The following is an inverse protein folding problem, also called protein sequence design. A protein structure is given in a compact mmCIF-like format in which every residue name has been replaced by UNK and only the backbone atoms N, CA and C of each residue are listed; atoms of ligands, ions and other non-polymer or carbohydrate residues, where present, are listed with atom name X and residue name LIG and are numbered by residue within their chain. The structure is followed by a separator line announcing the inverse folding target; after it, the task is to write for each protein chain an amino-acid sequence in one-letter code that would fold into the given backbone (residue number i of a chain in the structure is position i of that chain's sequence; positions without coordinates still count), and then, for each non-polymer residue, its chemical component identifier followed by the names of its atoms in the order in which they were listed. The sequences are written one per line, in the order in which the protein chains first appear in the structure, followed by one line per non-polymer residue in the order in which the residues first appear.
data_IF_371453191236
#
_entry.id   IF_371453191236
#
_cell.length_a   1.000
_cell.length_b   1.000
_cell.length_c   1.000
_cell.angle_alpha   90.00
_cell.angle_beta   90.00
_cell.angle_gamma   90.00
#
_symmetry.space_group_name_H-M   'P 1'
#
loop_
_entity.id
_entity.type
_entity.pdbx_description
1 polymer ?
#
# COMPACT_ATOMS: atom_id res chain seq x y z
N UNK A 1 8.28 0.00 6.25
CA UNK A 1 8.61 0.51 7.64
C UNK A 1 7.06 1.39 8.38
N UNK A 2 5.92 1.45 7.63
CA UNK A 2 4.76 1.07 8.43
C UNK A 2 4.77 0.32 10.27
N UNK A 3 5.20 -0.66 9.81
CA UNK A 3 4.94 -1.38 11.00
C UNK A 3 6.48 -0.89 12.47
N UNK A 4 7.15 -0.34 12.29
CA UNK A 4 8.26 0.81 12.52
C UNK A 4 7.62 1.67 12.96
N UNK A 5 7.24 2.77 11.98
CA UNK A 5 5.73 3.83 12.75
C UNK A 5 4.77 3.70 13.94
N UNK A 6 4.35 2.55 13.57
CA UNK A 6 3.15 2.34 14.57
C UNK A 6 3.20 1.33 15.30
N UNK A 7 4.54 0.49 15.39
CA UNK A 7 4.95 -0.28 16.42
C UNK A 7 3.80 -1.73 16.05
N UNK A 8 3.50 -1.89 14.91
CA UNK A 8 2.07 -3.17 15.17
C UNK A 8 2.93 -3.82 14.09
N UNK A 9 2.42 -5.76 14.38
CA UNK A 9 2.93 -6.56 13.59
C UNK A 9 2.39 -6.25 12.29
N UNK A 10 3.15 -6.95 11.05
CA UNK A 10 2.86 -6.69 9.46
C UNK A 10 1.19 -7.46 9.98
N UNK A 11 1.19 -8.74 10.33
CA UNK A 11 -0.13 -9.77 10.40
C UNK A 11 -1.32 -8.91 10.93
N UNK A 12 -1.01 -7.92 11.82
CA UNK A 12 -2.28 -6.96 12.50
C UNK A 12 -2.50 -5.84 11.79
N UNK A 13 -1.36 -5.26 10.77
CA UNK A 13 -0.92 -4.43 9.67
C UNK A 13 -2.42 -4.75 8.57
N UNK A 14 -1.79 -5.95 8.09
CA UNK A 14 -2.65 -6.58 7.01
C UNK A 14 -4.19 -6.93 7.72
N UNK A 15 -4.23 -7.17 8.63
CA UNK A 15 -5.84 -7.40 8.96
C UNK A 15 -6.85 -6.08 9.37
N UNK A 16 -5.89 -5.06 9.66
CA UNK A 16 -6.63 -3.59 9.29
C UNK A 16 -7.06 -3.28 8.08
N UNK A 17 -5.91 -3.34 6.91
CA UNK A 17 -5.58 -2.69 5.92
C UNK A 17 -6.69 -3.70 4.93
N UNK A 18 -7.06 -4.67 5.19
CA UNK A 18 -8.01 -5.26 4.24
C UNK A 18 -9.55 -6.02 4.67
N UNK A 19 -9.66 -5.08 5.77
CA UNK A 19 -10.87 -4.92 6.36
C UNK A 19 -11.37 -6.32 7.46
N UNK A 20 -10.59 -6.83 7.71
CA UNK A 20 -10.76 -8.04 8.68
C UNK A 20 -11.04 -8.15 10.18
N UNK A 21 -10.20 -6.56 10.66
CA UNK A 21 -10.77 -6.28 11.60
C UNK A 21 -10.44 -4.84 11.60
N UNK A 22 -11.14 -4.56 12.61
CA UNK A 22 -11.61 -2.92 13.34
C UNK A 22 -10.10 -2.41 14.15
N UNK A 23 -9.30 -1.51 14.09
CA UNK A 23 -8.42 -0.89 15.21
C UNK A 23 -8.60 0.57 15.65
N UNK A 24 -8.37 0.36 17.27
CA UNK A 24 -8.77 1.68 17.91
C UNK A 24 -8.21 2.79 17.55
N UNK A 25 -8.01 3.74 16.93
CA UNK A 25 -7.91 5.31 16.86
C UNK A 25 -8.21 5.81 18.29
N UNK A 26 -8.77 5.96 18.74
CA UNK A 26 -9.04 6.78 19.46
C UNK A 26 -10.30 5.72 20.63
N UNK A 27 -9.79 5.66 22.25
CA UNK A 27 -10.21 4.62 23.26
C UNK A 27 -10.87 6.13 23.94
N UNK A 28 -11.52 6.58 24.22
CA UNK A 28 -12.11 7.89 24.59
C UNK A 28 -11.86 7.36 26.29
N UNK A 29 -12.85 7.21 26.84
CA UNK A 29 -13.56 6.79 28.71
C UNK A 29 -13.46 5.25 28.53
N UNK A 30 -12.99 4.80 27.64
CA UNK A 30 -13.32 3.19 27.82
C UNK A 30 -12.32 2.59 28.62
N UNK A 31 -12.41 1.10 28.39
CA UNK A 31 -11.60 0.34 28.60
C UNK A 31 -10.48 -0.29 27.83
N UNK A 32 -10.90 0.55 26.83
CA UNK A 32 -9.81 -0.46 24.75
C UNK A 32 -8.59 0.23 25.02
N UNK A 33 -7.51 -0.47 24.65
CA UNK A 33 -6.50 -0.21 24.46
C UNK A 33 -6.18 0.77 23.05
N UNK A 34 -5.31 1.84 23.08
CA UNK A 34 -4.97 2.35 21.75
C UNK A 34 -4.55 1.54 20.92
N UNK A 35 -4.57 1.34 19.43
CA UNK A 35 -4.36 0.32 18.70
C UNK A 35 -4.78 -0.89 18.84
N UNK A 36 -5.65 -0.90 20.11
CA UNK A 36 -6.01 -2.57 20.00
C UNK A 36 -6.94 -3.38 19.28
N UNK A 37 -7.15 -4.62 18.25
CA UNK A 37 -7.70 -5.06 17.33
C UNK A 37 -8.99 -5.12 17.85
N UNK A 38 -9.84 -5.37 16.79
CA UNK A 38 -11.31 -5.68 17.63
C UNK A 38 -12.01 -6.41 16.38
N UNK A 39 -12.66 -7.23 16.61
CA UNK A 39 -13.21 -8.01 15.48
C UNK A 39 -14.52 -7.60 15.15
N UNK A 40 -15.09 -7.56 14.33
CA UNK A 40 -16.69 -7.30 14.31
C UNK A 40 -17.68 -7.96 15.26
N UNK A 41 -17.61 -8.94 16.02
CA UNK A 41 -18.15 -9.22 16.78
C UNK A 41 -17.94 -8.57 18.44
N UNK A 42 -16.65 -7.81 18.33
CA UNK A 42 -15.67 -7.10 19.74
C UNK A 42 -16.53 -5.96 19.41
N UNK A 43 -16.36 -5.49 18.22
CA UNK A 43 -16.56 -3.55 18.04
C UNK A 43 -18.20 -3.68 18.09
N UNK A 44 -18.91 -4.47 17.94
CA UNK A 44 -20.44 -4.47 18.07
C UNK A 44 -21.05 -4.47 19.48
N UNK A 45 -19.83 -5.54 20.42
CA UNK A 45 -20.09 -5.20 21.82
C UNK A 45 -19.55 -4.22 22.36
N UNK A 46 -18.34 -3.74 22.52
CA UNK A 46 -18.05 -2.16 22.27
C UNK A 46 -18.91 -1.32 22.56
N UNK A 47 -19.41 -1.23 21.25
CA UNK A 47 -20.63 -0.24 21.04
C UNK A 47 -22.20 -0.45 21.78
N UNK A 48 -21.91 -1.62 22.05
CA UNK A 48 -23.39 -1.81 23.24
C UNK A 48 -22.82 -1.31 24.58
N UNK A 49 -21.90 -1.46 24.77
CA UNK A 49 -21.31 -1.31 26.60
C UNK A 49 -20.64 0.22 26.75
N UNK A 50 -20.06 0.36 25.99
CA UNK A 50 -19.86 2.08 25.92
C UNK A 50 -20.81 3.28 25.16
N UNK A 51 -21.21 2.62 24.46
CA UNK A 51 -21.62 3.27 22.98
C UNK A 51 -21.20 4.01 22.09
N UNK A 52 -21.98 4.15 21.16
CA UNK A 52 -21.31 4.53 19.69
C UNK A 52 -20.53 5.82 19.35
N UNK A 53 -20.26 6.40 20.41
CA UNK A 53 -19.62 7.47 20.40
C UNK A 53 -18.57 7.87 21.20
N UNK A 54 -18.14 6.67 22.43
CA UNK A 54 -17.50 6.85 23.48
C UNK A 54 -16.31 6.46 23.28
N UNK A 55 -15.75 6.11 21.91
CA UNK A 55 -14.48 5.77 21.32
C UNK A 55 -14.76 5.69 19.65
N UNK A 56 -13.44 5.82 19.15
CA UNK A 56 -12.88 5.48 17.77
C UNK A 56 -12.71 4.65 17.24
N UNK A 57 -13.16 3.55 16.20
CA UNK A 57 -12.17 2.67 15.61
C UNK A 57 -12.37 2.43 13.95
N UNK A 58 -11.77 2.18 13.29
CA UNK A 58 -11.93 2.18 11.95
C UNK A 58 -11.21 0.93 11.06
N UNK A 59 -11.34 0.71 10.02
CA UNK A 59 -10.56 -0.41 9.06
C UNK A 59 -10.35 0.58 7.96
N UNK A 60 -9.00 -0.46 7.59
CA UNK A 60 -8.92 -0.28 5.86
C UNK A 60 -7.18 1.06 5.94
N UNK A 61 -7.08 1.55 4.93
CA UNK A 61 -5.89 2.40 4.97
C UNK A 61 -6.31 4.28 5.90
N UNK A 62 -7.58 4.54 5.87
CA UNK A 62 -8.26 5.59 6.42
C UNK A 62 -8.03 5.26 7.83
N UNK A 63 -8.23 4.56 8.58
CA UNK A 63 -7.55 4.30 10.22
C UNK A 63 -6.11 4.43 9.75
N UNK A 64 -5.40 3.55 9.48
CA UNK A 64 -4.37 4.03 9.56
C UNK A 64 -3.34 4.86 9.20
N UNK A 65 -4.10 6.15 8.19
CA UNK A 65 -4.30 7.22 8.42
C UNK A 65 -4.14 8.04 9.55
N UNK A 66 -5.26 7.50 10.18
CA UNK A 66 -5.57 8.72 11.27
C UNK A 66 -4.35 8.23 12.33
N UNK A 67 -4.23 6.71 12.22
CA UNK A 67 -3.17 6.45 13.43
C UNK A 67 -1.52 7.12 13.01
N UNK A 68 -1.53 7.18 11.98
CA UNK A 68 -0.02 8.33 11.72
C UNK A 68 0.05 9.28 11.69
N UNK A 69 -1.26 10.12 11.79
CA UNK A 69 -1.63 11.56 11.90
C UNK A 69 -1.39 11.73 13.24
N UNK A 70 -1.84 10.86 14.07
CA UNK A 70 -1.89 11.21 15.72
C UNK A 70 -0.16 10.64 16.10
N UNK A 71 0.80 9.93 15.41
CA UNK A 71 2.27 9.71 15.65
C UNK A 71 3.04 11.18 15.89
N UNK A 72 3.14 12.08 17.14
CA UNK A 72 4.34 12.49 18.05
C UNK A 72 5.58 11.85 17.44
N UNK A 73 6.43 12.18 16.54
CA UNK A 73 7.52 12.01 15.87
C UNK A 73 8.72 12.34 17.22
N UNK A 74 8.79 13.23 17.64
CA UNK A 74 9.60 14.11 18.57
C UNK A 74 9.39 13.33 19.67
N UNK A 75 8.25 12.91 20.53
CA UNK A 75 8.22 11.93 21.71
C UNK A 75 8.14 10.96 21.52
N UNK A 76 7.99 9.82 20.39
CA UNK A 76 8.41 9.27 19.85
C UNK A 76 10.03 8.27 19.84
N UNK A 77 10.56 10.02 19.18
CA UNK A 77 12.11 9.67 19.48
C UNK A 77 12.97 9.64 20.99
N UNK A 78 12.05 10.37 21.73
CA UNK A 78 12.46 10.18 22.91
C UNK A 78 12.67 9.45 23.83
N UNK A 79 11.09 8.59 23.68
CA UNK A 79 10.93 7.50 24.65
C UNK A 79 11.72 6.43 23.80
N UNK A 80 12.00 6.64 22.54
CA UNK A 80 12.87 5.10 22.16
C UNK A 80 14.33 5.00 22.84
N UNK A 81 14.66 6.51 22.91
CA UNK A 81 16.27 6.78 23.22
C UNK A 81 16.36 6.32 24.59
N UNK A 82 14.92 6.81 25.53
CA UNK A 82 15.16 6.25 26.89
C UNK A 82 15.12 4.67 26.94
N UNK A 83 14.06 4.43 25.81
CA UNK A 83 14.06 2.53 25.55
C UNK A 83 15.22 2.37 25.85
N UNK A 84 16.23 2.63 24.69
CA UNK A 84 17.55 2.18 24.17
C UNK A 84 18.84 2.16 25.52
N UNK A 85 18.24 2.87 26.39
CA UNK A 85 19.76 2.85 27.73
C UNK A 85 18.99 1.96 28.59
N UNK A 86 17.96 1.97 28.38
CA UNK A 86 17.42 1.16 29.68
C UNK A 86 17.16 -0.80 29.15
N UNK A 87 17.05 -0.95 28.23
CA UNK A 87 16.92 -2.31 27.27
C UNK A 87 18.10 -3.14 26.98
N UNK A 88 18.01 -4.07 26.88
CA UNK A 88 19.40 -5.18 26.36
C UNK A 88 18.98 -6.06 25.12
N UNK A 89 19.70 -7.00 24.72
CA UNK A 89 19.24 -8.05 23.88
C UNK A 89 18.68 -7.52 22.31
N UNK A 90 17.39 -8.31 22.10
CA UNK A 90 16.99 -8.10 20.51
C UNK A 90 15.92 -7.16 20.92
N UNK A 91 15.23 -6.65 22.21
CA UNK A 91 14.58 -5.15 22.43
C UNK A 91 15.14 -4.27 22.05
N UNK A 92 16.56 -4.01 22.50
CA UNK A 92 17.45 -2.73 22.05
C UNK A 92 17.44 -2.91 20.42
N UNK A 93 17.85 -3.83 19.84
CA UNK A 93 17.96 -4.30 18.10
C UNK A 93 17.02 -3.41 17.37
N UNK A 94 15.71 -3.84 17.84
CA UNK A 94 14.02 -3.16 17.47
C UNK A 94 14.20 -1.89 17.39
N UNK A 95 14.10 -1.42 18.80
CA UNK A 95 14.26 -0.15 19.20
C UNK A 95 15.07 0.65 18.64
N UNK A 96 16.50 0.10 18.11
CA UNK A 96 17.17 0.96 17.03
C UNK A 96 16.73 1.22 16.28
N UNK A 97 16.20 -0.04 14.93
CA UNK A 97 15.44 0.14 13.42
C UNK A 97 14.84 0.42 13.63
N UNK A 98 13.83 1.25 14.63
CA UNK A 98 12.37 1.87 14.93
C UNK A 98 13.07 3.26 15.11
N UNK A 99 13.94 3.67 15.86
CA UNK A 99 14.43 5.12 16.00
C UNK A 99 15.26 5.61 14.77
N UNK A 100 15.89 5.07 13.79
CA UNK A 100 16.62 5.18 12.63
C UNK A 100 15.25 5.82 11.67
N UNK A 101 14.20 4.91 11.71
CA UNK A 101 13.05 5.68 10.37
C UNK A 101 12.85 6.56 11.42
N UNK A 102 12.28 6.68 12.69
CA UNK A 102 11.67 8.20 13.51
C UNK A 102 12.77 9.04 12.73
N UNK A 103 13.81 9.22 13.31
CA UNK A 103 15.21 9.83 12.55
C UNK A 103 14.90 10.74 11.15
N UNK A 104 14.47 9.25 10.62
CA UNK A 104 14.86 10.11 8.98
C UNK A 104 13.40 10.29 8.34
N UNK A 105 12.36 10.23 9.38
CA UNK A 105 11.25 11.25 8.71
C UNK A 105 11.75 12.42 9.43
N UNK A 106 11.93 12.74 11.12
CA UNK A 106 11.98 14.06 11.39
C UNK A 106 13.44 14.88 10.82
N UNK A 107 14.36 14.22 10.30
CA UNK A 107 15.05 14.60 8.76
C UNK A 107 14.90 15.20 7.92
N UNK A 108 14.05 14.47 7.31
CA UNK A 108 13.20 14.67 6.04
C UNK A 108 12.17 15.76 5.56
N UNK A 109 11.20 16.27 6.80
CA UNK A 109 10.35 16.76 7.15
C UNK A 109 9.06 15.79 6.44
N UNK A 110 9.31 14.57 6.42
CA UNK A 110 8.14 14.25 5.47
C UNK A 110 7.22 14.07 6.69
N UNK A 111 5.95 13.50 6.54
CA UNK A 111 4.69 13.52 7.00
C UNK A 111 4.91 12.05 7.10
N UNK A 112 4.52 11.07 8.17
CA UNK A 112 3.96 9.76 8.46
C UNK A 112 2.84 9.63 7.47
N UNK A 113 1.45 10.41 7.47
CA UNK A 113 0.81 10.24 6.87
C UNK A 113 0.51 10.25 5.31
N UNK A 114 1.21 11.04 4.38
CA UNK A 114 1.84 10.58 3.55
C UNK A 114 2.44 9.16 2.53
N UNK A 115 2.55 8.14 3.79
CA UNK A 115 2.72 6.74 3.47
C UNK A 115 1.11 6.43 2.36
N UNK A 116 0.08 6.90 3.23
CA UNK A 116 -1.30 6.21 2.59
C UNK A 116 -1.17 7.57 1.88
N UNK A 117 -1.84 6.85 0.16
CA UNK A 117 -2.27 7.59 -0.88
C UNK A 117 -3.22 8.22 -0.84
N UNK A 118 -4.08 9.43 -1.11
CA UNK A 118 -5.22 9.97 -1.26
C UNK A 118 -5.75 9.50 -2.74
N UNK A 119 -4.76 10.13 -3.62
CA UNK A 119 -4.67 9.96 -4.97
C UNK A 119 -3.91 8.85 -6.21
N UNK A 120 -4.50 7.98 -6.35
CA UNK A 120 -3.32 7.18 -7.13
C UNK A 120 -2.72 8.14 -8.54
N UNK A 121 -1.53 8.51 -8.79
CA UNK A 121 -1.05 9.03 -10.25
C UNK A 121 -1.56 8.30 -11.56
N UNK A 122 -1.30 8.33 -12.72
CA UNK A 122 -1.47 8.03 -13.61
C UNK A 122 -0.23 8.38 -14.52
N UNK A 123 0.21 7.46 -15.30
CA UNK A 123 1.56 7.54 -16.18
C UNK A 123 1.22 7.77 -17.22
N UNK A 124 1.70 9.10 -17.87
CA UNK A 124 1.37 9.90 -19.12
C UNK A 124 1.16 8.04 -20.46
N UNK A 125 -0.30 8.43 -21.28
CA UNK A 125 -0.19 7.44 -22.64
C UNK A 125 0.77 7.04 -22.58
N UNK A 126 2.37 7.81 -23.12
CA UNK A 126 3.34 7.53 -24.29
C UNK A 126 3.82 6.73 -23.55
N UNK A 127 3.91 5.97 -22.26
CA UNK A 127 4.85 5.15 -21.56
C UNK A 127 3.73 3.72 -21.37
N UNK A 128 2.42 3.80 -21.60
CA UNK A 128 1.35 2.75 -21.47
C UNK A 128 0.77 3.07 -23.09
N UNK A 129 1.31 2.70 -24.29
CA UNK A 129 0.72 2.77 -25.54
C UNK A 129 -0.50 1.44 -25.88
N UNK A 130 -1.03 1.90 -26.00
CA UNK A 130 -2.05 1.26 -27.00
C UNK A 130 -1.78 1.23 -28.47
N UNK A 131 -1.39 0.38 -29.22
CA UNK A 131 -1.02 0.20 -31.10
C UNK A 131 -2.37 -0.53 -31.30
N UNK A 132 -2.31 -0.36 -32.73
CA UNK A 132 -3.29 -0.86 -33.66
C UNK A 132 -2.36 -1.48 -34.23
N UNK A 133 -2.70 -2.85 -34.42
CA UNK A 133 -1.78 -4.23 -35.25
C UNK A 133 -3.12 -4.41 -36.89
N UNK A 134 -2.10 -4.83 -37.63
CA UNK A 134 -2.90 -5.25 -38.58
C UNK A 134 -4.14 -6.19 -38.45
N UNK A 135 -5.15 -6.07 -39.07
CA UNK A 135 -6.50 -6.58 -38.96
C UNK A 135 -7.00 -6.29 -37.86
N UNK A 136 -7.23 -4.98 -37.71
CA UNK A 136 -8.01 -4.19 -36.92
C UNK A 136 -8.02 -4.28 -35.36
N UNK A 137 -6.83 -5.20 -34.48
CA UNK A 137 -6.95 -5.75 -33.60
C UNK A 137 -5.86 -4.52 -32.73
N UNK A 138 -6.27 -4.10 -31.36
CA UNK A 138 -4.88 -3.46 -30.87
C UNK A 138 -4.42 -4.07 -29.47
N UNK A 139 -2.82 -3.96 -29.47
CA UNK A 139 -2.04 -4.43 -28.43
C UNK A 139 -2.05 -3.52 -27.91
N UNK A 140 -2.07 -3.95 -26.46
CA UNK A 140 -2.45 -2.43 -25.27
C UNK A 140 -1.39 -3.31 -23.89
N UNK A 141 -0.79 -2.12 -23.17
CA UNK A 141 0.20 -2.48 -21.89
C UNK A 141 -0.89 -2.90 -21.16
N UNK A 142 -0.21 -3.76 -20.50
CA UNK A 142 -1.02 -4.64 -19.33
C UNK A 142 -1.02 -3.49 -18.10
N UNK A 143 -0.65 -2.78 -17.99
CA UNK A 143 -0.66 -1.20 -17.31
C UNK A 143 -1.87 -0.45 -17.46
N UNK A 144 -2.72 -0.33 -18.32
CA UNK A 144 -4.17 0.38 -19.13
C UNK A 144 -5.43 -0.79 -18.58
N UNK A 145 -5.12 -2.20 -17.89
CA UNK A 145 -5.70 -3.33 -17.84
C UNK A 145 -5.92 -3.18 -15.91
N UNK A 146 -4.56 -2.64 -15.67
CA UNK A 146 -4.54 -2.61 -13.93
C UNK A 146 -5.25 -1.29 -13.51
N UNK A 147 -4.71 -0.44 -14.74
CA UNK A 147 -5.72 1.00 -14.50
C UNK A 147 -7.15 1.33 -14.11
N UNK A 148 -7.22 0.49 -15.62
CA UNK A 148 -9.15 0.25 -15.76
C UNK A 148 -9.66 -0.13 -14.30
N UNK A 149 -8.99 -1.07 -14.08
CA UNK A 149 -9.68 -2.46 -12.54
C UNK A 149 -9.63 -1.26 -11.76
N UNK A 150 -8.76 -0.02 -10.64
CA UNK A 150 -8.31 0.74 -10.26
C UNK A 150 -10.20 1.40 -10.81
N UNK A 151 -9.85 2.00 -11.91
CA UNK A 151 -11.32 3.13 -12.65
C UNK A 151 -12.68 2.13 -11.48
N UNK A 152 -12.83 1.40 -12.02
CA UNK A 152 -14.03 1.03 -12.12
C UNK A 152 -14.64 0.10 -10.57
N UNK A 153 -13.61 0.02 -10.07
CA UNK A 153 -13.03 -0.30 -8.53
C UNK A 153 -14.06 0.74 -8.01
N UNK A 154 -13.47 2.35 -8.11
CA UNK A 154 -13.92 3.33 -7.47
C UNK A 154 -14.49 3.93 -7.87
N UNK A 155 -15.39 3.97 -9.01
CA UNK A 155 -16.61 4.39 -9.67
C UNK A 155 -17.78 3.93 -9.03
N UNK A 156 -17.44 2.34 -8.67
CA UNK A 156 -18.63 1.23 -8.13
C UNK A 156 -18.68 1.79 -6.92
N UNK A 157 -17.77 1.53 -5.87
CA UNK A 157 -17.33 2.29 -4.51
C UNK A 157 -18.11 3.48 -4.41
N UNK A 158 -18.06 4.21 -5.50
CA UNK A 158 -18.76 5.96 -5.38
C UNK A 158 -20.04 6.06 -5.66
N UNK A 159 -20.83 4.90 -6.18
CA UNK A 159 -21.84 4.77 -6.61
C UNK A 159 -22.60 4.10 -5.54
N UNK A 160 -21.81 3.21 -4.96
CA UNK A 160 -22.32 2.33 -3.61
C UNK A 160 -22.62 3.35 -2.48
N UNK A 161 -21.51 4.08 -2.35
CA UNK A 161 -21.67 5.04 -0.91
C UNK A 161 -22.45 6.46 -1.47
N UNK A 162 -22.79 6.50 -2.86
CA UNK A 162 -24.20 7.57 -3.21
C UNK A 162 -25.58 6.81 -2.82
N UNK A 163 -25.69 5.39 -2.49
CA UNK A 163 -26.79 4.50 -3.08
C UNK A 163 -27.15 4.31 -1.25
N UNK A 164 -26.10 4.72 -0.25
CA UNK A 164 -26.29 4.63 0.97
C UNK A 164 -25.74 2.51 1.45
N UNK A 165 -25.29 1.99 0.03
CA UNK A 165 -25.37 0.50 0.22
C UNK A 165 -25.35 -0.10 1.70
N UNK A 166 -25.24 -0.88 1.88
CA UNK A 166 -25.09 -1.58 3.43
C UNK A 166 -23.37 -1.84 3.80
N UNK A 167 -23.42 -1.48 4.57
CA UNK A 167 -21.64 -1.41 5.52
C UNK A 167 -20.71 -2.59 4.92
N UNK A 168 -21.86 -3.80 4.79
CA UNK A 168 -20.88 -4.85 4.28
C UNK A 168 -20.53 -4.77 3.12
N UNK A 169 -20.92 -4.15 2.02
CA UNK A 169 -20.97 -4.22 0.71
C UNK A 169 -19.83 -3.22 0.41
N UNK A 170 -19.96 -2.47 1.15
CA UNK A 170 -19.05 -1.03 0.74
C UNK A 170 -17.47 -1.67 1.25
N UNK A 171 -17.65 -2.46 2.72
CA UNK A 171 -16.32 -2.50 2.94
C UNK A 171 -15.60 -3.63 1.86
N UNK A 172 -16.29 -4.26 1.44
CA UNK A 172 -15.86 -5.53 0.52
C UNK A 172 -15.18 -4.63 -0.67
N UNK A 173 -15.92 -3.61 -1.19
CA UNK A 173 -15.78 -3.18 -2.37
C UNK A 173 -14.43 -2.39 -2.01
N UNK A 174 -14.15 -1.47 -0.75
CA UNK A 174 -13.00 -1.33 -0.64
C UNK A 174 -12.00 -1.80 -0.44
N UNK A 175 -11.73 -3.43 0.34
CA UNK A 175 -11.18 -4.09 -0.04
C UNK A 175 -10.54 -4.33 -0.90
N UNK A 176 -11.24 -4.45 -2.52
CA UNK A 176 -11.41 -5.23 -3.68
C UNK A 176 -10.46 -3.76 -4.41
N UNK A 177 -10.87 -2.56 -4.09
CA UNK A 177 -10.64 -1.29 -4.25
C UNK A 177 -8.61 -1.09 -3.85
N UNK A 178 -8.19 -1.62 -2.54
CA UNK A 178 -7.25 -1.51 -2.52
C UNK A 178 -6.42 -2.89 -2.75
N UNK A 179 -7.10 -4.17 -2.95
CA UNK A 179 -6.20 -5.42 -3.73
C UNK A 179 -5.79 -4.89 -5.22
N UNK A 180 -6.98 -3.73 -5.97
CA UNK A 180 -6.79 -3.42 -7.18
C UNK A 180 -5.81 -2.24 -7.21
N UNK A 181 -4.74 -1.56 -6.26
CA UNK A 181 -4.32 -0.77 -6.35
C UNK A 181 -2.72 -1.40 -5.44
N UNK A 182 -3.05 -2.29 -4.61
CA UNK A 182 -1.97 -3.55 -4.87
C UNK A 182 -1.07 -3.96 -5.94
N UNK A 183 -1.71 -4.13 -6.73
CA UNK A 183 -1.92 -5.28 -8.11
C UNK A 183 -0.97 -4.39 -9.16
N UNK A 184 -1.85 -2.74 -9.45
CA UNK A 184 -1.12 -2.09 -9.70
C UNK A 184 0.38 -1.59 -9.30
N UNK A 185 0.67 -1.65 -8.47
CA UNK A 185 1.90 -1.53 -7.84
C UNK A 185 3.15 -2.72 -7.73
N UNK A 186 2.64 -3.50 -7.49
CA UNK A 186 3.49 -5.21 -6.98
C UNK A 186 2.47 -6.05 -7.55
N UNK A 187 2.45 -6.60 -8.62
CA UNK A 187 1.22 -7.40 -9.11
C UNK A 187 1.74 -9.04 -8.46
N UNK A 188 0.96 -9.57 -7.88
CA UNK A 188 2.14 -10.81 -7.22
C UNK A 188 2.49 -10.66 -5.90
N UNK A 189 2.77 -9.76 -5.23
CA UNK A 189 3.36 -9.62 -4.21
C UNK A 189 2.52 -10.17 -2.87
N UNK A 190 1.41 -10.09 -2.42
CA UNK A 190 0.30 -10.22 -2.04
C UNK A 190 -0.73 -11.28 -2.90
N UNK A 191 -0.33 -12.36 -2.22
CA UNK A 191 -1.62 -13.69 -3.35
C UNK A 191 -1.13 -13.92 -4.25
N UNK A 192 -2.55 -14.16 -4.97
CA UNK A 192 -2.14 -14.79 -6.22
C UNK A 192 -2.30 -13.43 -7.51
N UNK A 193 -1.55 -13.59 -8.23
CA UNK A 193 -1.62 -12.58 -9.58
C UNK A 193 -2.29 -12.43 -10.04
N UNK A 194 -2.64 -10.76 -10.25
CA UNK A 194 -3.99 -10.50 -11.56
C UNK A 194 -3.26 -11.16 -12.36
N UNK A 195 -4.36 -12.09 -13.78
CA UNK A 195 -3.76 -12.50 -14.89
C UNK A 195 -4.67 -11.91 -16.26
N UNK A 196 -4.03 -11.84 -17.17
CA UNK A 196 -4.59 -11.53 -18.14
C UNK A 196 -5.26 -12.77 -19.16
N UNK A 197 -4.93 -12.43 -20.79
CA UNK A 197 -5.60 -13.69 -21.37
C UNK A 197 -4.41 -14.30 -21.66
N UNK A 198 -4.89 -16.41 -21.38
CA UNK A 198 -3.49 -17.03 -21.56
C UNK A 198 -3.24 -17.13 -19.90
N UNK A 199 -3.74 -16.87 -18.54
CA UNK A 199 -3.44 -16.98 -17.17
C UNK A 199 -1.86 -16.25 -17.55
N UNK A 200 -1.68 -15.16 -18.05
CA UNK A 200 -0.37 -14.84 -17.91
C UNK A 200 -0.06 -13.83 -16.94
N UNK A 201 0.49 -13.65 -16.07
CA UNK A 201 0.68 -12.20 -14.87
C UNK A 201 0.79 -11.28 -15.74
N UNK A 202 0.19 -10.15 -15.28
CA UNK A 202 0.11 -8.75 -15.55
C UNK A 202 1.48 -8.19 -15.03
N UNK A 203 2.10 -7.40 -15.82
CA UNK A 203 3.17 -6.37 -15.40
C UNK A 203 2.51 -5.13 -14.70
N UNK A 204 3.40 -5.18 -13.41
CA UNK A 204 2.63 -3.97 -12.39
C UNK A 204 3.60 -3.03 -12.96
N UNK A 205 3.67 -2.12 -12.44
CA UNK A 205 4.83 -0.62 -12.20
C UNK A 205 5.76 -1.18 -11.47
N UNK A 206 5.74 -1.87 -10.51
CA UNK A 206 7.46 -2.36 -10.03
C UNK A 206 7.96 -3.51 -11.10
N UNK A 207 7.34 -4.23 -11.82
CA UNK A 207 8.20 -4.65 -12.79
C UNK A 207 8.18 -3.92 -14.28
N UNK A 208 7.62 -2.92 -14.36
CA UNK A 208 8.52 -2.33 -15.26
C UNK A 208 9.63 -1.62 -15.43
N UNK A 209 10.27 -1.17 -13.83
CA UNK A 209 11.63 -1.45 -12.92
C UNK A 209 12.42 -1.99 -13.08
N UNK A 210 11.66 -3.51 -12.59
CA UNK A 210 12.73 -4.32 -12.14
C UNK A 210 13.58 -5.30 -13.18
N UNK A 211 14.33 -6.01 -12.91
CA UNK A 211 14.59 -6.97 -13.86
C UNK A 211 15.83 -7.01 -15.25
N UNK A 212 15.92 -7.97 -16.22
CA UNK A 212 16.99 -7.21 -17.53
C UNK A 212 15.75 -6.55 -18.20
N UNK A 213 14.64 -6.82 -18.44
CA UNK A 213 13.53 -5.64 -19.49
C UNK A 213 13.19 -4.57 -18.60
N UNK A 214 13.08 -4.27 -17.42
CA UNK A 214 13.26 -3.07 -16.53
C UNK A 214 13.63 -1.68 -17.10
N UNK A 215 13.18 -0.64 -16.70
CA UNK A 215 13.73 0.60 -17.39
C UNK A 215 15.25 0.67 -17.33
N UNK A 216 15.80 0.45 -15.74
CA UNK A 216 17.17 0.72 -15.64
C UNK A 216 18.02 0.21 -16.12
N UNK A 217 17.78 -1.08 -16.54
CA UNK A 217 19.09 -2.06 -17.32
C UNK A 217 18.36 -1.67 -18.47
N UNK A 218 17.57 -1.90 -19.43
CA UNK A 218 17.37 -2.09 -20.61
C UNK A 218 17.55 -0.46 -20.79
N UNK A 219 16.94 0.51 -20.49
CA UNK A 219 16.85 2.29 -20.90
C UNK A 219 17.56 3.09 -20.35
N UNK A 220 18.55 3.00 -19.46
CA UNK A 220 19.28 3.89 -18.27
C UNK A 220 20.67 3.23 -18.59
N UNK A 221 20.69 2.21 -18.00
CA UNK A 221 22.60 1.59 -18.36
C UNK A 221 22.97 1.27 -19.30
N UNK A 222 21.95 1.26 -20.33
CA UNK A 222 22.19 0.49 -21.90
C UNK A 222 20.84 1.14 -22.62
N UNK A 223 21.50 1.67 -23.80
CA UNK A 223 20.27 2.39 -24.95
C UNK A 223 20.96 1.88 -26.51
N UNK A 224 19.62 1.39 -27.17
CA UNK A 224 20.24 1.22 -28.51
C UNK A 224 20.41 2.70 -29.25
N UNK A 225 21.84 2.55 -30.15
CA UNK A 225 22.00 3.97 -30.69
C UNK A 225 22.02 3.41 -32.27
N UNK A 226 21.87 4.65 -33.27
CA UNK A 226 22.24 4.59 -34.16
C UNK A 226 23.73 4.17 -35.11
N UNK A 227 23.86 4.24 -36.24
CA UNK A 227 25.15 4.16 -36.97
C UNK A 227 25.91 2.91 -36.24
N UNK A 228 25.20 1.52 -35.38
CA UNK A 228 25.95 0.51 -34.88
C UNK A 228 25.81 -0.69 -35.78
N UNK A 229 27.05 -1.41 -35.95
CA UNK A 229 26.99 -2.32 -36.46
C UNK A 229 27.95 -3.45 -35.49
N UNK A 230 27.40 -5.03 -35.74
CA UNK A 230 28.02 -6.04 -35.19
C UNK A 230 28.77 -7.03 -36.72
N UNK A 231 29.82 -7.84 -36.14
CA UNK A 231 30.18 -8.41 -37.19
C UNK A 231 30.94 -9.87 -36.86
N UNK A 232 31.41 -10.83 -37.42
CA UNK A 232 31.75 -12.12 -36.99
C UNK A 232 33.36 -11.16 -37.39
N UNK A 233 34.42 -11.96 -35.75
CA UNK A 233 35.22 -11.94 -36.00
C UNK A 233 36.33 -13.22 -36.63
N UNK A 234 37.20 -13.30 -37.39
CA UNK A 234 37.52 -14.40 -38.20
C UNK A 234 38.98 -14.32 -37.77
N UNK A 235 39.82 -15.61 -38.00
CA UNK A 235 41.61 -15.93 -38.24
C UNK A 235 41.65 -15.17 -39.23
N UNK A 236 42.43 -14.55 -39.64
CA UNK A 236 43.25 -14.09 -41.11
C UNK A 236 44.18 -15.08 -41.44
#
# INVERSE_FOLDING_TARGET
RMKMLLDMSPRNLEKVLYFVAFVVTDPGDTSLEYKQLLTDVEYRQAQRDYGAKSFKAGMGAEAIKELLQQLDLEKTEKELREEIANSGGQKRVNAIKRLEVIEAFIKSGNKPEWIIMDVVPVIPPEIRPMVQLDGGRFATSDLNDLYRRVINRNNRLKRLLELRAPDIIVRNEKRMLQEAVDALIDNGRRGRPVTGPGNRPLKSLSDMLRGKQGRFRQNLLGKRVDYSGRSVIVVG
#
